data_IF_370099746547
#
_entry.id   IF_370099746547
#
_cell.length_a   1.000
_cell.length_b   1.000
_cell.length_c   1.000
_cell.angle_alpha   90.00
_cell.angle_beta   90.00
_cell.angle_gamma   90.00
#
_symmetry.space_group_name_H-M   'P 1'
#
loop_
_entity.id
_entity.type
_entity.pdbx_description
1 polymer ?
#
# COMPACT_ATOMS: atom_id res chain seq x y z
N UNK A 1 -12.92 62.49 58.59
CA UNK A 1 -12.61 62.22 57.39
C UNK A 1 -13.95 61.95 56.25
N UNK A 2 -14.22 63.19 55.79
CA UNK A 2 -15.51 62.79 55.12
C UNK A 2 -15.09 62.15 53.49
N UNK A 3 -16.13 60.95 53.10
CA UNK A 3 -15.86 60.84 51.43
C UNK A 3 -16.29 60.75 50.57
N UNK A 4 -16.00 61.97 49.78
CA UNK A 4 -16.57 62.37 48.59
C UNK A 4 -16.99 61.15 47.46
N UNK A 5 -17.52 60.71 46.97
CA UNK A 5 -18.84 59.91 46.49
C UNK A 5 -18.58 60.45 44.95
N UNK A 6 -17.24 60.61 44.07
CA UNK A 6 -17.46 61.14 42.60
C UNK A 6 -18.28 59.93 41.78
N UNK A 7 -19.79 60.71 41.76
CA UNK A 7 -20.72 60.26 40.70
C UNK A 7 -20.54 60.25 39.15
N UNK A 8 -19.89 59.52 38.69
CA UNK A 8 -19.35 59.91 36.71
C UNK A 8 -20.67 59.90 36.28
N UNK A 9 -21.22 60.88 35.55
CA UNK A 9 -22.47 61.17 34.98
C UNK A 9 -22.04 61.18 33.69
N UNK A 10 -22.46 59.78 32.86
CA UNK A 10 -22.26 58.94 31.52
C UNK A 10 -22.96 60.32 30.99
N UNK A 11 -22.41 60.96 30.19
CA UNK A 11 -23.14 61.88 29.34
C UNK A 11 -23.71 61.35 28.11
N UNK A 12 -24.52 60.71 28.07
CA UNK A 12 -25.62 59.93 26.90
C UNK A 12 -25.61 60.33 25.92
N UNK A 13 -24.84 61.12 24.88
CA UNK A 13 -24.90 62.41 23.67
C UNK A 13 -26.01 61.28 22.67
N UNK A 14 -27.57 61.43 22.33
CA UNK A 14 -28.23 60.98 21.99
C UNK A 14 -28.48 62.15 20.23
N UNK A 15 -26.97 61.27 19.66
CA UNK A 15 -27.02 61.74 18.24
C UNK A 15 -26.71 60.26 17.76
N UNK A 16 -27.22 59.45 18.03
CA UNK A 16 -26.72 57.89 17.76
C UNK A 16 -27.99 57.21 16.47
N UNK A 17 -29.19 57.67 16.32
CA UNK A 17 -29.91 57.14 15.95
C UNK A 17 -29.54 56.50 14.94
N UNK A 18 -28.93 57.32 13.50
CA UNK A 18 -28.59 56.66 12.14
C UNK A 18 -27.44 56.13 12.39
N UNK A 19 -26.51 56.10 13.33
CA UNK A 19 -25.38 55.58 13.47
C UNK A 19 -25.85 54.13 14.16
N UNK A 20 -26.91 54.02 14.70
CA UNK A 20 -27.23 52.51 15.30
C UNK A 20 -27.55 51.78 14.19
N UNK A 21 -28.87 52.79 13.12
CA UNK A 21 -29.58 52.31 12.35
C UNK A 21 -28.57 51.58 11.16
N UNK A 22 -27.48 52.60 11.08
CA UNK A 22 -26.48 51.53 10.08
C UNK A 22 -25.60 50.28 10.70
N UNK A 23 -25.42 50.34 11.76
CA UNK A 23 -25.04 49.39 12.39
C UNK A 23 -25.84 48.47 12.35
N UNK A 24 -26.88 48.58 13.01
CA UNK A 24 -27.98 47.42 12.78
C UNK A 24 -28.13 46.51 11.43
N UNK A 25 -28.53 47.44 10.27
CA UNK A 25 -27.97 46.98 8.89
C UNK A 25 -26.35 46.37 8.68
N UNK A 26 -25.46 46.51 8.90
CA UNK A 26 -24.30 46.31 8.94
C UNK A 26 -24.45 44.65 9.81
N UNK A 27 -25.38 44.83 10.71
CA UNK A 27 -25.25 43.44 11.68
C UNK A 27 -25.92 42.56 11.09
N UNK A 28 -26.80 42.68 10.64
CA UNK A 28 -27.58 42.39 10.23
C UNK A 28 -26.79 41.34 8.45
N UNK A 29 -26.75 42.36 7.78
CA UNK A 29 -25.70 41.86 6.75
C UNK A 29 -24.75 40.72 6.78
N UNK A 30 -23.62 41.10 7.98
CA UNK A 30 -22.84 39.99 8.36
C UNK A 30 -23.16 38.61 9.05
N UNK A 31 -24.55 38.86 9.45
CA UNK A 31 -25.00 37.81 10.15
C UNK A 31 -25.44 37.12 9.10
N UNK A 32 -26.38 37.22 8.08
CA UNK A 32 -26.42 36.82 6.63
C UNK A 32 -24.90 35.72 6.09
N UNK A 33 -24.08 37.11 6.03
CA UNK A 33 -22.69 36.36 5.20
C UNK A 33 -22.04 35.47 5.92
N UNK A 34 -21.39 35.77 7.10
CA UNK A 34 -20.71 35.08 7.80
C UNK A 34 -20.60 33.21 7.77
N UNK A 35 -22.33 32.77 8.18
CA UNK A 35 -22.28 31.18 7.77
C UNK A 35 -21.85 31.05 6.78
N UNK A 36 -22.44 31.81 5.37
CA UNK A 36 -21.71 31.72 4.23
C UNK A 36 -20.27 31.57 3.51
N UNK A 37 -19.62 32.46 4.71
CA UNK A 37 -18.14 32.09 4.31
C UNK A 37 -17.28 31.51 5.04
N UNK A 38 -18.37 31.04 6.23
CA UNK A 38 -17.51 29.92 6.95
C UNK A 38 -17.78 28.73 6.41
N UNK A 39 -18.74 28.20 5.68
CA UNK A 39 -19.12 27.17 4.63
C UNK A 39 -17.97 26.94 3.73
N UNK A 40 -17.85 28.05 3.10
CA UNK A 40 -16.92 28.32 1.98
C UNK A 40 -15.45 27.59 2.80
N UNK A 41 -15.02 28.62 3.80
CA UNK A 41 -13.88 28.56 4.43
C UNK A 41 -13.90 26.74 4.65
N UNK A 42 -14.33 26.14 5.08
CA UNK A 42 -14.77 24.76 5.72
C UNK A 42 -14.66 23.52 4.50
N UNK A 43 -14.91 23.88 3.49
CA UNK A 43 -14.97 23.57 2.40
C UNK A 43 -13.85 22.88 1.62
N UNK A 44 -13.39 24.48 1.79
CA UNK A 44 -11.63 24.87 0.96
C UNK A 44 -10.49 24.22 1.99
N UNK A 45 -10.74 24.19 3.44
CA UNK A 45 -9.92 23.78 3.89
C UNK A 45 -9.87 21.75 4.14
N UNK A 46 -11.19 21.63 3.80
CA UNK A 46 -10.98 20.35 3.53
C UNK A 46 -10.67 19.63 2.87
N UNK A 47 -10.92 20.20 1.60
CA UNK A 47 -10.12 19.48 -0.06
C UNK A 47 -8.85 19.79 0.33
N UNK A 48 -7.58 21.20 0.58
CA UNK A 48 -6.45 21.30 1.34
C UNK A 48 -6.25 20.15 2.00
N UNK A 49 -6.38 19.84 2.72
CA UNK A 49 -6.02 18.58 3.44
C UNK A 49 -6.04 17.04 2.65
N UNK A 50 -7.41 16.74 2.05
CA UNK A 50 -7.03 15.87 1.20
C UNK A 50 -5.39 16.23 0.22
N UNK A 51 -5.27 16.75 -0.31
CA UNK A 51 -4.27 16.98 -1.54
C UNK A 51 -3.13 17.09 -0.35
N UNK A 52 -3.16 17.33 0.78
CA UNK A 52 -1.71 17.03 1.89
C UNK A 52 -1.53 15.54 2.31
N UNK A 53 -2.60 15.21 2.30
CA UNK A 53 -2.87 13.82 2.45
C UNK A 53 -2.12 12.79 1.64
N UNK A 54 -2.76 12.83 0.22
CA UNK A 54 -2.12 12.60 -1.19
C UNK A 54 -0.53 12.53 -1.39
N UNK A 55 -0.14 14.15 -1.32
CA UNK A 55 1.46 14.83 -1.32
C UNK A 55 2.06 13.39 -0.52
N UNK A 56 1.55 13.37 1.01
CA UNK A 56 2.12 12.42 2.31
C UNK A 56 2.01 11.24 1.90
N UNK A 57 1.09 10.39 1.25
CA UNK A 57 1.19 9.24 1.26
C UNK A 57 2.06 9.17 -0.19
N UNK A 58 2.24 9.92 -0.58
CA UNK A 58 3.02 9.37 -2.19
C UNK A 58 4.52 9.66 -1.42
N UNK A 59 4.57 10.36 -0.48
CA UNK A 59 6.16 10.49 0.10
C UNK A 59 6.81 9.32 0.37
N UNK A 60 5.78 8.77 1.36
CA UNK A 60 5.90 7.56 2.55
C UNK A 60 6.19 6.59 1.61
N UNK A 61 4.95 6.36 0.47
CA UNK A 61 5.31 5.12 -0.17
C UNK A 61 6.09 4.88 -1.23
N UNK A 62 6.62 6.00 -1.21
CA UNK A 62 7.15 6.19 -2.91
C UNK A 62 6.68 5.53 -4.02
N UNK A 63 5.05 5.02 -3.99
CA UNK A 63 4.51 4.77 -4.80
C UNK A 63 3.02 5.47 -5.76
N UNK A 64 3.59 6.38 -6.18
CA UNK A 64 2.61 7.37 -6.49
C UNK A 64 1.33 7.18 -7.56
N UNK A 65 1.80 5.97 -8.71
CA UNK A 65 1.15 5.46 -9.46
C UNK A 65 0.62 3.99 -8.94
N UNK A 66 0.73 3.83 -7.83
CA UNK A 66 -0.68 2.44 -6.91
C UNK A 66 -1.51 3.13 -6.39
N UNK A 67 -0.81 4.57 -5.85
CA UNK A 67 -1.90 5.80 -5.47
C UNK A 67 -2.90 6.23 -6.01
N UNK A 68 -2.98 6.07 -7.57
CA UNK A 68 -3.44 7.13 -8.71
C UNK A 68 -4.66 5.31 -8.81
N UNK A 69 -3.81 4.32 -8.82
CA UNK A 69 -4.75 3.31 -9.28
C UNK A 69 -5.39 2.72 -8.17
N UNK A 70 -5.39 2.62 -7.05
CA UNK A 70 -6.27 2.07 -6.03
C UNK A 70 -7.51 3.38 -5.56
N UNK A 71 -7.48 5.02 -5.86
CA UNK A 71 -7.79 6.12 -6.03
C UNK A 71 -9.23 5.53 -6.96
N UNK A 72 -8.40 5.23 -8.72
CA UNK A 72 -9.08 4.43 -9.58
C UNK A 72 -10.32 3.45 -9.25
N UNK A 73 -9.95 1.93 -8.67
CA UNK A 73 -10.91 1.22 -7.92
C UNK A 73 -11.76 1.87 -7.17
N UNK A 74 -11.45 2.26 -6.25
CA UNK A 74 -12.25 3.34 -5.41
C UNK A 74 -13.40 3.85 -5.73
N UNK A 75 -12.84 4.84 -6.69
CA UNK A 75 -13.99 5.75 -7.01
C UNK A 75 -14.77 4.57 -8.55
N UNK A 76 -14.40 3.96 -8.55
CA UNK A 76 -15.18 2.54 -9.40
C UNK A 76 -16.02 2.01 -8.86
N UNK A 77 -16.16 2.01 -7.56
CA UNK A 77 -16.92 0.80 -6.39
C UNK A 77 -18.49 1.77 -6.70
N UNK A 78 -19.23 1.94 -7.07
CA UNK A 78 -20.92 2.41 -6.49
C UNK A 78 -21.77 1.73 -5.63
N UNK A 79 -21.27 1.08 -5.12
CA UNK A 79 -22.07 0.59 -4.10
C UNK A 79 -22.63 1.35 -3.19
N UNK A 80 -23.88 1.96 -2.93
CA UNK A 80 -24.48 2.59 -2.22
C UNK A 80 -24.41 2.42 -0.55
N UNK A 81 -24.46 3.14 -0.29
CA UNK A 81 -23.79 3.45 1.59
C UNK A 81 -25.22 3.74 2.03
N UNK A 82 -25.96 3.13 2.24
CA UNK A 82 -27.08 3.59 3.09
C UNK A 82 -27.25 4.31 4.41
N UNK A 83 -26.29 4.14 5.19
CA UNK A 83 -25.64 5.17 6.08
C UNK A 83 -25.02 6.31 6.00
N UNK A 84 -25.02 6.89 4.82
CA UNK A 84 -23.60 8.10 4.15
C UNK A 84 -24.53 9.44 4.88
N UNK A 85 -24.12 9.96 5.85
CA UNK A 85 -24.36 11.30 6.27
C UNK A 85 -23.78 12.76 6.32
N UNK A 86 -23.60 13.76 5.82
CA UNK A 86 -22.90 15.08 6.03
C UNK A 86 -21.96 14.81 6.89
N UNK A 87 -22.26 14.35 8.02
CA UNK A 87 -21.39 13.92 9.47
C UNK A 87 -20.17 13.59 9.08
N UNK A 88 -20.53 12.24 8.45
CA UNK A 88 -19.35 10.80 8.69
C UNK A 88 -19.06 11.06 6.92
N UNK A 89 -19.61 12.05 6.16
CA UNK A 89 -18.73 12.33 4.79
C UNK A 89 -17.12 12.12 4.73
N UNK A 90 -16.50 13.34 5.60
CA UNK A 90 -15.18 13.34 6.01
C UNK A 90 -14.44 12.13 6.54
N UNK A 91 -15.23 11.03 6.73
CA UNK A 91 -14.47 9.81 6.88
C UNK A 91 -14.03 8.72 5.85
N UNK A 92 -14.43 9.49 4.83
CA UNK A 92 -14.70 8.09 3.51
C UNK A 92 -13.52 9.02 2.32
N UNK A 93 -12.92 7.92 1.89
CA UNK A 93 -11.90 8.44 1.26
C UNK A 93 -12.64 9.01 -0.45
N UNK A 94 -13.82 8.64 -0.31
CA UNK A 94 -14.41 8.90 -1.57
C UNK A 94 -16.05 9.39 -1.48
N UNK A 95 -16.47 10.53 -2.09
CA UNK A 95 -17.68 11.55 -1.34
C UNK A 95 -18.71 10.58 -1.47
N UNK A 96 -19.59 10.15 -0.38
CA UNK A 96 -20.55 9.27 -0.58
C UNK A 96 -21.40 9.74 -1.02
N UNK A 97 -21.54 11.36 -1.17
CA UNK A 97 -22.81 12.08 -1.69
C UNK A 97 -23.01 12.40 -3.14
N UNK A 98 -21.90 11.63 -3.76
CA UNK A 98 -21.68 12.67 -5.23
C UNK A 98 -22.93 11.66 -5.92
N UNK A 99 -23.91 10.68 -5.87
CA UNK A 99 -24.70 9.89 -6.58
C UNK A 99 -25.91 11.26 -6.90
N UNK A 100 -25.98 11.98 -6.40
CA UNK A 100 -27.19 13.00 -6.81
C UNK A 100 -27.26 13.98 -8.24
N UNK A 101 -26.05 14.73 -8.49
CA UNK A 101 -26.07 15.96 -9.54
C UNK A 101 -24.35 15.90 -9.85
N UNK A 102 -24.63 15.62 -11.65
CA UNK A 102 -23.34 15.48 -12.24
C UNK A 102 -22.54 16.88 -12.57
N UNK A 103 -22.65 17.97 -11.79
CA UNK A 103 -22.37 19.15 -11.97
C UNK A 103 -22.01 20.23 -11.36
N UNK A 104 -23.09 20.49 -10.11
CA UNK A 104 -23.33 21.39 -9.35
C UNK A 104 -23.02 20.91 -8.22
N UNK A 105 -22.43 19.86 -8.22
CA UNK A 105 -21.61 18.94 -6.73
C UNK A 105 -20.15 19.58 -6.17
N UNK A 106 -19.31 20.13 -7.64
CA UNK A 106 -18.27 20.23 -7.54
C UNK A 106 -17.66 21.31 -6.57
N UNK A 107 -18.95 21.94 -6.45
CA UNK A 107 -18.50 23.07 -5.33
C UNK A 107 -18.90 23.28 -4.17
N UNK A 108 -20.01 21.93 -3.81
CA UNK A 108 -20.40 21.76 -2.33
C UNK A 108 -19.67 20.33 -1.64
N UNK A 109 -19.03 19.87 -2.75
CA UNK A 109 -18.10 18.53 -2.37
C UNK A 109 -17.13 18.78 -1.19
N UNK A 110 -17.27 17.81 -0.21
CA UNK A 110 -16.13 17.97 1.21
C UNK A 110 -15.35 17.54 0.58
N UNK A 111 -14.98 16.64 -0.38
CA UNK A 111 -13.72 16.07 -1.30
C UNK A 111 -13.29 17.08 -2.53
N UNK A 112 -12.35 17.06 -2.94
CA UNK A 112 -11.95 17.40 -4.42
C UNK A 112 -12.29 16.52 -5.15
N UNK A 113 -12.68 16.58 -6.59
CA UNK A 113 -12.95 15.19 -7.23
C UNK A 113 -11.76 13.86 -7.51
N UNK A 114 -12.05 13.00 -7.76
CA UNK A 114 -11.25 11.99 -7.01
C UNK A 114 -9.94 11.85 -8.87
N UNK A 115 -10.77 12.37 -9.83
CA UNK A 115 -10.04 12.87 -11.27
C UNK A 115 -8.95 13.54 -11.33
N UNK A 116 -9.28 14.56 -10.61
CA UNK A 116 -8.09 15.43 -10.31
C UNK A 116 -7.00 15.02 -9.68
N UNK A 117 -7.85 14.57 -9.00
CA UNK A 117 -6.42 13.60 -7.28
C UNK A 117 -5.21 12.42 -8.37
N UNK A 118 -5.95 11.36 -8.58
CA UNK A 118 -5.67 10.84 -9.79
C UNK A 118 -5.03 11.41 -11.16
N UNK A 119 -4.99 12.32 -11.56
CA UNK A 119 -4.27 13.23 -12.37
C UNK A 119 -3.19 13.98 -12.10
N UNK A 120 -3.31 14.27 -10.57
CA UNK A 120 -2.16 14.65 -10.09
C UNK A 120 -0.93 13.44 -9.80
N UNK A 121 -1.56 13.09 -9.50
CA UNK A 121 -0.34 11.57 -9.06
C UNK A 121 0.22 11.17 -10.34
N UNK A 122 -0.56 10.77 -11.31
CA UNK A 122 -0.02 10.09 -12.37
C UNK A 122 1.04 10.98 -13.33
N UNK A 123 0.74 12.11 -12.60
CA UNK A 123 1.92 13.64 -13.73
C UNK A 123 3.03 13.79 -12.62
N UNK A 124 2.89 13.29 -11.39
CA UNK A 124 4.69 13.34 -10.60
C UNK A 124 5.70 12.69 -11.27
N UNK A 125 6.66 13.21 -11.51
CA UNK A 125 7.82 12.54 -11.34
C UNK A 125 8.82 12.26 -10.74
N UNK A 126 8.81 12.48 -9.75
CA UNK A 126 9.72 11.53 -8.47
C UNK A 126 8.14 10.92 -7.24
N UNK A 127 8.83 11.19 -5.74
CA UNK A 127 7.43 10.97 -4.87
C UNK A 127 7.95 12.46 -3.79
N UNK A 128 8.79 12.94 -4.42
CA UNK A 128 9.02 14.14 -3.48
C UNK A 128 7.63 15.36 -3.06
N UNK A 129 7.65 16.17 -2.26
CA UNK A 129 6.76 17.82 -2.16
C UNK A 129 6.75 17.71 -3.07
N UNK A 130 8.33 18.70 -3.31
CA UNK A 130 8.26 19.64 -4.47
C UNK A 130 7.78 18.86 -6.17
N UNK A 131 8.06 17.62 -6.60
CA UNK A 131 7.28 16.58 -7.91
C UNK A 131 5.62 17.03 -7.47
N UNK A 132 4.97 16.68 -6.44
CA UNK A 132 3.52 17.08 -6.15
C UNK A 132 3.54 18.22 -6.74
N UNK A 133 3.76 19.23 -5.82
CA UNK A 133 3.46 20.78 -6.15
C UNK A 133 3.50 20.98 -7.38
N UNK A 134 4.67 20.83 -8.36
CA UNK A 134 5.08 20.74 -9.59
C UNK A 134 3.23 19.84 -10.02
N UNK A 135 3.53 18.93 -10.12
CA UNK A 135 2.23 18.12 -10.58
C UNK A 135 0.92 18.73 -10.54
N UNK A 136 0.39 19.17 -9.25
CA UNK A 136 -0.69 20.09 -8.59
C UNK A 136 -0.71 21.66 -9.38
N UNK A 137 0.41 22.01 -9.98
CA UNK A 137 0.50 23.24 -10.33
C UNK A 137 0.31 23.30 -11.58
N UNK A 138 0.47 22.40 -12.31
CA UNK A 138 0.19 21.52 -14.03
C UNK A 138 -1.08 21.29 -14.21
N UNK A 139 -2.09 21.03 -12.87
CA UNK A 139 -3.36 20.53 -13.12
C UNK A 139 -4.10 21.37 -12.55
N UNK A 140 -4.33 22.77 -11.75
CA UNK A 140 -4.38 23.58 -10.99
C UNK A 140 -3.81 25.08 -11.27
N UNK A 141 -3.60 25.35 -12.19
CA UNK A 141 -2.74 27.06 -12.36
C UNK A 141 -3.13 27.77 -12.03
N UNK A 142 -4.35 28.05 -11.06
CA UNK A 142 -4.91 29.28 -10.65
C UNK A 142 -5.19 28.74 -8.92
N UNK A 143 -4.87 27.61 -8.39
CA UNK A 143 -4.74 27.21 -7.50
C UNK A 143 -3.60 27.70 -6.53
N UNK A 144 -4.04 28.29 -4.93
CA UNK A 144 -2.18 28.66 -4.41
C UNK A 144 -1.53 27.07 -4.11
N UNK A 145 -0.50 27.50 -3.85
CA UNK A 145 0.06 26.33 -3.00
C UNK A 145 -0.07 25.23 -2.07
N UNK A 146 -0.10 24.29 -1.96
CA UNK A 146 -0.95 23.50 -1.01
C UNK A 146 -0.15 22.78 -0.14
N UNK A 147 1.33 22.65 -0.36
CA UNK A 147 2.70 22.44 0.46
C UNK A 147 2.69 23.89 1.60
N UNK A 148 2.87 23.75 2.61
CA UNK A 148 3.84 24.95 3.18
C UNK A 148 5.50 25.03 2.58
N UNK A 149 5.88 26.21 2.46
CA UNK A 149 7.07 26.73 2.34
C UNK A 149 7.94 26.04 2.52
N UNK A 150 7.93 26.26 3.93
CA UNK A 150 8.61 25.13 4.99
C UNK A 150 9.22 23.66 4.48
N UNK A 151 8.29 22.81 4.09
CA UNK A 151 8.15 21.69 3.49
C UNK A 151 9.01 21.55 2.15
N UNK A 152 8.11 22.92 1.38
CA UNK A 152 9.10 23.08 -0.56
C UNK A 152 10.83 22.67 -0.08
N UNK A 153 11.32 23.60 1.36
CA UNK A 153 12.73 23.93 1.50
C UNK A 153 13.72 22.62 1.36
N UNK A 154 13.25 21.34 1.77
CA UNK A 154 13.66 19.81 1.33
C UNK A 154 13.97 19.46 0.08
N UNK A 155 14.87 19.95 -0.44
CA UNK A 155 15.11 19.55 -1.91
C UNK A 155 15.36 17.80 -1.75
N UNK A 156 14.90 16.86 -1.67
CA UNK A 156 14.44 15.82 -1.18
C UNK A 156 14.36 15.08 -2.61
N UNK A 157 14.93 14.72 -3.41
CA UNK A 157 14.52 13.87 -4.87
C UNK A 157 14.67 12.40 -4.67
N UNK A 158 12.85 12.04 -4.12
CA UNK A 158 12.67 11.03 -3.67
C UNK A 158 12.61 10.19 -5.28
N UNK A 159 12.89 9.16 -5.28
CA UNK A 159 12.35 8.06 -6.85
C UNK A 159 11.36 7.76 -6.32
N UNK A 160 10.64 7.08 -7.29
CA UNK A 160 9.47 6.29 -6.86
C UNK A 160 10.36 5.03 -7.14
N UNK A 161 9.45 4.44 -6.16
CA UNK A 161 9.41 2.57 -5.53
C UNK A 161 8.96 1.82 -6.73
N UNK A 162 9.25 0.92 -7.22
CA UNK A 162 9.23 0.01 -8.41
C UNK A 162 7.73 -0.87 -7.95
N UNK A 163 6.33 -1.09 -8.32
CA UNK A 163 5.46 -1.98 -8.09
C UNK A 163 6.25 -3.20 -7.19
N UNK A 164 5.88 -3.54 -6.21
CA UNK A 164 6.45 -4.99 -5.32
C UNK A 164 5.08 -5.86 -6.08
N UNK A 165 4.32 -6.15 -7.30
CA UNK A 165 3.59 -7.11 -7.05
C UNK A 165 4.23 -8.33 -7.91
N UNK A 166 3.84 -9.17 -7.19
CA UNK A 166 4.75 -10.83 -7.71
C UNK A 166 3.37 -10.31 -9.29
N UNK A 167 4.51 -10.65 -10.00
CA UNK A 167 3.78 -10.85 -11.87
C UNK A 167 2.75 -12.34 -12.05
N UNK A 168 2.68 -12.27 -10.84
CA UNK A 168 1.68 -13.88 -10.80
C UNK A 168 -0.10 -13.44 -11.08
N UNK A 169 -0.16 -12.21 -11.99
CA UNK A 169 -1.76 -11.81 -12.65
C UNK A 169 -1.58 -13.59 -13.35
N UNK A 170 -2.56 -14.07 -12.99
CA UNK A 170 -3.34 -15.93 -13.72
C UNK A 170 -3.32 -15.04 -15.41
N UNK A 171 -2.55 -15.91 -15.77
CA UNK A 171 -2.61 -15.70 -17.79
C UNK A 171 -4.46 -15.84 -18.03
N UNK A 172 -5.16 -16.74 -17.54
CA UNK A 172 -6.40 -16.89 -17.92
C UNK A 172 -7.16 -17.00 -16.85
N UNK A 173 -8.91 -16.46 -16.77
CA UNK A 173 -9.73 -16.86 -15.55
C UNK A 173 -9.74 -18.45 -14.82
N UNK A 174 -9.66 -19.35 -16.55
CA UNK A 174 -9.25 -21.14 -15.95
C UNK A 174 -8.18 -21.03 -15.26
N UNK A 175 -6.55 -20.59 -15.92
CA UNK A 175 -5.65 -20.50 -14.52
C UNK A 175 -5.82 -20.13 -13.36
N UNK A 176 -6.76 -19.06 -12.75
CA UNK A 176 -7.20 -18.23 -12.16
C UNK A 176 -8.09 -19.23 -10.98
N UNK A 177 -9.47 -20.00 -11.23
CA UNK A 177 -9.84 -20.78 -10.58
C UNK A 177 -9.19 -22.21 -10.37
N UNK A 178 -8.20 -22.49 -11.28
CA UNK A 178 -7.02 -24.07 -11.24
C UNK A 178 -5.90 -23.30 -10.17
N UNK A 179 -5.77 -21.91 -9.53
CA UNK A 179 -4.69 -22.12 -8.85
C UNK A 179 -5.48 -21.70 -7.10
N UNK A 180 -6.52 -21.54 -7.61
CA UNK A 180 -7.66 -20.63 -6.44
C UNK A 180 -7.93 -22.32 -5.52
N UNK A 181 -8.43 -23.38 -6.71
CA UNK A 181 -8.59 -24.50 -6.16
C UNK A 181 -7.55 -25.46 -5.53
N UNK A 182 -6.22 -25.35 -6.36
CA UNK A 182 -4.73 -25.60 -5.63
C UNK A 182 -5.08 -25.13 -4.80
N UNK A 183 -4.79 -23.93 -3.80
CA UNK A 183 -4.76 -23.58 -2.92
C UNK A 183 -5.43 -24.36 -1.60
N UNK A 184 -7.20 -24.04 -1.93
CA UNK A 184 -8.26 -24.73 -1.35
C UNK A 184 -7.94 -26.07 -0.85
N UNK A 185 -7.28 -27.08 -1.76
CA UNK A 185 -6.69 -28.54 -2.29
C UNK A 185 -5.89 -28.36 -0.68
N UNK A 186 -4.59 -27.45 -1.29
CA UNK A 186 -3.44 -27.16 -0.02
C UNK A 186 -4.10 -27.07 1.27
N UNK A 187 -4.10 -26.33 1.39
CA UNK A 187 -4.75 -26.25 3.08
C UNK A 187 -5.64 -27.39 3.93
N UNK A 188 -6.46 -27.86 2.80
CA UNK A 188 -7.19 -29.23 3.15
C UNK A 188 -6.21 -30.54 3.14
N UNK A 189 -4.59 -30.59 3.24
CA UNK A 189 -3.59 -31.06 3.31
C UNK A 189 -3.60 -31.91 1.86
N UNK A 190 -4.14 -31.76 0.69
CA UNK A 190 -3.70 -32.40 -0.55
C UNK A 190 -2.13 -32.67 -0.64
N UNK A 191 -1.58 -33.41 -1.30
CA UNK A 191 -0.01 -33.29 -1.30
C UNK A 191 -0.61 -33.04 -3.30
N UNK A 192 0.97 -32.55 -4.05
CA UNK A 192 0.26 -32.45 -5.61
C UNK A 192 2.19 -32.69 -5.54
N UNK A 193 1.95 -33.93 -6.43
CA UNK A 193 3.04 -34.60 -7.16
C UNK A 193 3.17 -34.38 -8.85
N UNK A 194 4.10 -34.17 -9.16
CA UNK A 194 4.63 -33.79 -10.45
C UNK A 194 5.02 -34.74 -11.22
N UNK A 195 4.52 -35.49 -12.05
CA UNK A 195 5.19 -36.43 -12.99
C UNK A 195 5.97 -35.79 -13.85
N UNK A 196 7.24 -36.62 -14.40
CA UNK A 196 8.06 -36.49 -15.43
C UNK A 196 7.43 -36.00 -16.62
N UNK A 197 6.15 -36.45 -17.17
CA UNK A 197 5.36 -36.22 -18.42
C UNK A 197 4.67 -34.98 -18.19
N UNK A 198 5.00 -33.98 -17.14
CA UNK A 198 4.47 -32.72 -17.14
C UNK A 198 2.64 -32.88 -16.41
N UNK A 199 2.80 -33.81 -15.46
CA UNK A 199 0.94 -34.08 -15.26
C UNK A 199 0.86 -34.08 -14.01
N UNK A 200 0.50 -32.82 -12.82
CA UNK A 200 0.29 -32.50 -11.79
C UNK A 200 -0.75 -33.52 -11.19
N UNK A 201 -0.63 -34.71 -10.52
CA UNK A 201 -1.48 -35.76 -9.69
C UNK A 201 -1.70 -34.91 -8.02
N UNK A 202 -3.08 -35.07 -7.75
CA UNK A 202 -3.24 -34.49 -6.46
C UNK A 202 -3.58 -35.76 -5.52
N UNK A 203 -3.27 -35.54 -4.44
CA UNK A 203 -3.07 -36.82 -3.65
C UNK A 203 -3.87 -36.28 -2.33
N UNK A 204 -4.63 -36.78 -2.12
CA UNK A 204 -5.89 -36.57 -0.59
C UNK A 204 -4.77 -37.10 0.69
N UNK A 205 -4.70 -36.57 2.01
CA UNK A 205 -4.61 -36.33 2.99
C UNK A 205 -4.58 -37.94 3.18
N UNK A 206 -5.37 -38.80 3.20
CA UNK A 206 -5.28 -40.21 3.69
C UNK A 206 -5.48 -41.01 2.71
N UNK A 207 -4.17 -40.58 1.61
CA UNK A 207 -3.84 -41.61 0.73
C UNK A 207 -2.97 -43.06 1.38
N UNK A 208 -3.04 -44.18 1.29
CA UNK A 208 -2.06 -45.13 2.15
C UNK A 208 -0.95 -45.82 1.21
N UNK A 209 -1.18 -45.86 -0.14
CA UNK A 209 -0.53 -46.19 -1.19
C UNK A 209 0.79 -45.81 -0.92
N UNK A 210 2.00 -46.67 -1.26
CA UNK A 210 3.65 -45.72 -1.43
C UNK A 210 3.63 -44.94 -2.82
N UNK A 211 2.79 -45.70 -3.55
CA UNK A 211 2.61 -45.42 -4.84
C UNK A 211 1.76 -44.90 -5.73
N UNK A 212 1.62 -44.00 -6.63
CA UNK A 212 0.62 -43.64 -7.36
C UNK A 212 0.97 -43.67 -8.86
N UNK A 213 -0.01 -44.60 -9.61
CA UNK A 213 0.38 -44.75 -11.38
C UNK A 213 -0.02 -43.73 -12.16
N UNK A 214 0.75 -43.05 -12.61
CA UNK A 214 0.49 -41.64 -14.01
C UNK A 214 -0.61 -42.13 -14.71
N UNK A 215 -1.99 -41.42 -14.96
CA UNK A 215 -2.51 -41.68 -15.85
C UNK A 215 -2.48 -41.46 -17.38
N UNK A 216 -1.56 -40.27 -17.34
CA UNK A 216 -0.85 -39.97 -18.74
C UNK A 216 0.35 -41.04 -19.12
N UNK A 217 1.35 -41.75 -18.72
CA UNK A 217 2.15 -41.79 -18.97
C UNK A 217 2.82 -43.38 -18.41
N UNK A 218 1.74 -44.26 -17.33
CA UNK A 218 2.13 -45.18 -16.65
C UNK A 218 2.96 -45.45 -15.52
N UNK A 219 3.83 -44.16 -15.51
CA UNK A 219 4.78 -44.63 -14.45
C UNK A 219 4.27 -44.43 -12.99
N UNK A 220 4.79 -45.29 -12.76
CA UNK A 220 4.66 -45.35 -10.91
C UNK A 220 5.76 -44.18 -10.50
N UNK A 221 4.70 -43.42 -9.57
CA UNK A 221 5.51 -42.27 -8.60
C UNK A 221 5.44 -42.19 -6.83
N UNK A 222 6.47 -42.32 -6.32
CA UNK A 222 6.52 -42.84 -5.12
C UNK A 222 5.62 -41.76 -4.42
N UNK A 223 5.21 -42.23 -3.14
CA UNK A 223 4.23 -41.05 -2.19
C UNK A 223 5.49 -40.42 -1.49
N UNK A 224 5.61 -39.82 -1.04
CA UNK A 224 6.39 -39.39 0.45
C UNK A 224 5.72 -39.52 1.73
N UNK A 225 5.21 -40.55 2.05
CA UNK A 225 4.48 -41.13 3.27
C UNK A 225 5.44 -40.10 4.34
N UNK A 226 6.08 -39.63 4.12
CA UNK A 226 6.32 -39.22 6.06
C UNK A 226 6.35 -37.27 5.95
N UNK A 227 6.23 -37.08 4.93
CA UNK A 227 5.72 -35.32 4.65
C UNK A 227 4.49 -35.05 4.30
N UNK A 228 3.42 -35.74 4.53
CA UNK A 228 2.25 -34.88 4.28
C UNK A 228 1.81 -34.73 5.59
N UNK A 229 1.83 -34.94 6.43
CA UNK A 229 1.96 -34.56 8.48
C UNK A 229 3.24 -33.75 8.76
N UNK A 230 4.12 -33.91 8.10
CA UNK A 230 4.97 -32.97 8.60
C UNK A 230 5.00 -31.52 7.55
N UNK A 231 4.39 -31.49 6.92
CA UNK A 231 4.54 -30.35 5.39
C UNK A 231 3.33 -29.37 6.38
N UNK A 232 2.53 -29.70 7.55
CA UNK A 232 1.13 -29.10 7.48
C UNK A 232 1.68 -28.40 9.06
N UNK A 233 2.42 -29.02 9.55
CA UNK A 233 3.63 -28.70 10.96
C UNK A 233 5.42 -27.59 10.30
N UNK A 234 5.39 -27.71 9.50
CA UNK A 234 6.48 -26.71 8.93
C UNK A 234 5.54 -25.25 8.54
N UNK A 235 4.27 -25.49 7.70
CA UNK A 235 3.88 -24.23 7.34
C UNK A 235 2.74 -23.85 8.70
N UNK A 236 2.61 -24.23 9.83
CA UNK A 236 2.25 -23.29 11.21
C UNK A 236 3.99 -22.79 11.67
N UNK A 237 4.78 -23.29 11.82
CA UNK A 237 6.08 -23.22 11.92
C UNK A 237 6.69 -22.06 11.25
N UNK A 238 6.44 -22.05 9.84
CA UNK A 238 7.03 -20.94 8.87
C UNK A 238 6.25 -19.55 9.26
N UNK A 239 4.66 -20.06 9.56
CA UNK A 239 4.12 -18.28 9.89
C UNK A 239 4.01 -17.77 11.15
N UNK A 240 5.17 -18.39 12.11
CA UNK A 240 5.37 -17.64 13.63
C UNK A 240 6.56 -17.08 13.31
N UNK A 241 7.25 -17.01 12.83
CA UNK A 241 8.89 -16.61 12.47
C UNK A 241 8.93 -15.61 11.11
N UNK A 242 8.37 -14.58 10.88
CA UNK A 242 8.46 -13.22 10.10
C UNK A 242 8.47 -12.28 10.54
N UNK A 243 8.79 -11.86 11.61
CA UNK A 243 9.59 -10.28 11.94
C UNK A 243 10.97 -10.79 12.19
N UNK A 244 12.13 -10.24 11.51
CA UNK A 244 12.81 -9.85 11.51
C UNK A 244 13.96 -10.66 10.25
N UNK A 245 14.50 -9.88 9.76
CA UNK A 245 15.07 -9.91 8.93
C UNK A 245 15.22 -10.27 7.41
N UNK A 246 14.69 -8.77 6.25
CA UNK A 246 14.72 -9.02 4.97
C UNK A 246 16.13 -9.20 4.64
N UNK A 247 15.71 -9.27 2.77
CA UNK A 247 16.85 -9.75 2.24
C UNK A 247 16.83 -11.04 2.17
N UNK A 248 16.25 -12.07 1.52
CA UNK A 248 16.90 -13.06 0.14
C UNK A 248 17.19 -12.58 -0.39
N UNK A 249 18.25 -12.19 -0.74
CA UNK A 249 19.13 -12.27 -1.89
C UNK A 249 19.95 -13.69 -1.89
N UNK A 250 19.83 -14.36 -2.81
CA UNK A 250 20.50 -15.63 -3.16
C UNK A 250 21.87 -15.48 -2.90
N UNK A 251 22.78 -15.34 -1.75
CA UNK A 251 24.31 -15.50 -1.48
C UNK A 251 24.53 -16.60 -1.93
N UNK A 252 25.57 -16.36 -2.86
CA UNK A 252 26.12 -17.08 -4.26
C UNK A 252 27.19 -17.04 -3.00
N UNK A 253 27.53 -17.80 -2.05
CA UNK A 253 29.29 -18.40 -1.40
C UNK A 253 29.79 -18.74 -2.38
N UNK A 254 31.11 -18.31 -2.44
CA UNK A 254 31.97 -18.71 -3.61
C UNK A 254 33.49 -19.22 -2.93
N UNK A 255 33.93 -20.32 -2.63
CA UNK A 255 35.03 -21.00 -1.69
C UNK A 255 36.17 -21.16 -2.79
N UNK A 256 37.14 -20.66 -2.50
CA UNK A 256 38.37 -21.10 -3.24
C UNK A 256 39.45 -22.29 -2.72
N UNK A 257 39.86 -23.24 -3.12
CA UNK A 257 40.45 -24.21 -2.69
C UNK A 257 41.91 -23.72 -2.85
N UNK A 258 42.42 -23.80 -1.39
CA UNK A 258 44.01 -23.59 -0.87
C UNK A 258 45.01 -24.45 -1.52
N UNK A 259 44.59 -25.59 -2.15
CA UNK A 259 45.83 -27.20 -2.25
C UNK A 259 44.45 -28.55 -2.66
N UNK A 260 45.62 -29.11 -3.11
CA UNK A 260 44.95 -30.65 -3.41
C UNK A 260 44.57 -31.66 -3.08
N UNK A 261 44.81 -31.59 -1.59
CA UNK A 261 44.32 -32.24 -0.28
C UNK A 261 42.90 -31.94 -0.34
N UNK A 262 42.29 -33.40 0.84
CA UNK A 262 41.06 -32.63 1.56
C UNK A 262 40.96 -31.18 2.20
N UNK A 263 39.87 -30.73 1.42
CA UNK A 263 39.14 -29.42 2.42
C UNK A 263 37.89 -29.46 2.66
N UNK A 264 37.92 -28.87 3.94
CA UNK A 264 36.49 -28.78 4.89
C UNK A 264 36.27 -26.89 4.45
N UNK A 265 34.88 -26.87 4.53
CA UNK A 265 34.26 -25.70 4.30
C UNK A 265 32.64 -25.14 5.08
N UNK A 266 32.87 -24.22 5.45
CA UNK A 266 31.52 -24.34 6.10
C UNK A 266 30.58 -23.14 4.85
N UNK A 267 29.34 -23.68 4.79
CA UNK A 267 27.98 -23.30 4.28
C UNK A 267 27.19 -22.29 5.09
N UNK A 268 26.91 -21.41 4.96
CA UNK A 268 26.10 -20.32 5.47
C UNK A 268 24.87 -20.46 6.15
N UNK A 269 24.36 -22.25 6.05
CA UNK A 269 23.75 -22.60 7.09
C UNK A 269 24.60 -23.45 8.43
N UNK A 270 25.41 -23.19 8.26
CA UNK A 270 26.81 -23.76 9.30
C UNK A 270 26.75 -25.24 8.98
N UNK A 271 26.58 -25.68 8.09
CA UNK A 271 26.91 -26.91 7.64
C UNK A 271 28.39 -27.31 7.04
N UNK A 272 28.60 -28.20 7.68
CA UNK A 272 30.60 -28.21 7.25
C UNK A 272 30.23 -29.34 6.14
N UNK A 273 31.09 -28.93 4.95
CA UNK A 273 30.87 -29.67 3.92
C UNK A 273 32.37 -29.96 3.31
N UNK A 274 33.11 -31.16 3.29
CA UNK A 274 34.09 -32.01 2.83
C UNK A 274 34.46 -32.06 1.14
N UNK A 275 35.47 -31.30 0.71
CA UNK A 275 35.80 -31.74 -0.87
C UNK A 275 36.80 -32.38 -0.85
N UNK A 276 36.98 -33.39 -2.27
CA UNK A 276 37.87 -34.19 -2.24
C UNK A 276 39.00 -34.03 -3.01
N UNK A 277 40.13 -34.25 -3.13
CA UNK A 277 41.38 -33.95 -4.47
C UNK A 277 40.62 -34.28 -5.52
N UNK A 278 39.88 -35.27 -5.56
CA UNK A 278 39.30 -35.47 -6.95
C UNK A 278 38.05 -34.59 -7.45
N UNK A 279 37.54 -33.80 -6.66
CA UNK A 279 36.37 -33.35 -7.11
C UNK A 279 36.83 -32.09 -8.24
N UNK A 280 35.93 -32.30 -9.19
CA UNK A 280 36.54 -31.21 -10.02
C UNK A 280 34.83 -30.25 -11.22
N UNK A 281 33.95 -30.77 -10.36
CA UNK A 281 32.36 -29.73 -10.64
C UNK A 281 32.79 -28.79 -9.93
N UNK A 282 32.14 -27.00 -10.79
CA UNK A 282 31.96 -25.98 -10.06
C UNK A 282 31.40 -25.42 -9.13
N UNK A 283 30.01 -26.51 -8.79
CA UNK A 283 29.38 -25.74 -7.77
C UNK A 283 29.00 -27.08 -7.19
N UNK A 284 28.83 -27.01 -5.58
CA UNK A 284 28.46 -27.25 -4.72
C UNK A 284 27.26 -27.46 -3.80
N UNK A 285 26.15 -28.02 -3.94
CA UNK A 285 25.08 -28.22 -3.34
C UNK A 285 25.05 -28.63 -1.80
N UNK A 286 24.49 -27.65 -0.67
CA UNK A 286 24.24 -28.12 0.99
C UNK A 286 23.21 -28.94 0.75
N UNK A 287 23.19 -30.10 1.43
CA UNK A 287 22.30 -31.66 1.56
C UNK A 287 21.71 -30.32 2.80
N UNK A 288 21.72 -29.52 3.40
CA UNK A 288 21.01 -29.22 5.35
C UNK A 288 20.21 -28.11 4.45
N UNK A 289 20.46 -27.13 3.77
CA UNK A 289 19.81 -26.11 3.04
C UNK A 289 19.21 -26.00 1.64
N UNK A 290 20.14 -25.95 0.80
CA UNK A 290 19.96 -26.44 -0.70
C UNK A 290 20.76 -25.25 -1.37
N UNK A 291 21.48 -24.40 -0.89
CA UNK A 291 22.39 -23.31 -1.67
C UNK A 291 23.09 -23.65 -2.28
N UNK A 292 23.71 -22.77 -2.89
CA UNK A 292 24.71 -23.37 -3.50
C UNK A 292 25.67 -22.39 -3.88
N UNK A 293 27.13 -23.55 -3.16
CA UNK A 293 28.48 -22.88 -3.35
C UNK A 293 29.14 -23.03 -4.63
N UNK A 294 29.64 -21.79 -4.98
CA UNK A 294 30.08 -21.99 -6.03
C UNK A 294 32.20 -22.16 -5.34
N UNK A 295 32.68 -23.26 -6.22
CA UNK A 295 34.25 -23.86 -5.76
C UNK A 295 35.01 -23.40 -6.92
N UNK A 296 36.01 -22.12 -6.65
CA UNK A 296 36.55 -22.49 -7.21
C UNK A 296 38.26 -22.75 -7.25
N UNK A 297 38.53 -23.59 -8.62
CA UNK A 297 39.90 -24.58 -8.56
C UNK A 297 40.99 -23.84 -8.35
#
# INVERSE_FOLDING_TARGET
YSGSSRRYRSRTSSSGGQAQAIMLIVSIVFAILAPILARLLYLAISRKREYLADASAARLTRYPEGLASALEVISSNTLPLEAANKVTAPMFIVNPLLKKKKKVSALTSTHPPTSERIKILRSMYGAGFLDYQSSFASVKPKASSIIPKSALRSKETLSKRASSIDDSKPKSLKEGVRNVGDLIRAVNGYAFLVCACGLKIKLPSNYKKPQVSCPKCNRNIAVPLVQVAAVVTAAEAAMKKKDKDGVFGVSVNSYTRKGKGWESFSCACGATHSISPVFSAGVMTCTKCGSKTQIKG
#
